data_IF_995275163723
#
_entry.id   IF_995275163723
#
_cell.length_a   1.000
_cell.length_b   1.000
_cell.length_c   1.000
_cell.angle_alpha   90.00
_cell.angle_beta   90.00
_cell.angle_gamma   90.00
#
_symmetry.space_group_name_H-M   'P 1'
#
loop_
_entity.id
_entity.type
_entity.pdbx_description
1 polymer ?
#
# COMPACT_ATOMS: atom_id res chain seq x y z
N UNK A 1 20.97 35.05 16.88
CA UNK A 1 21.72 35.13 15.39
C UNK A 1 21.26 33.27 15.50
N UNK A 2 22.05 33.00 16.54
CA UNK A 2 21.99 30.77 16.50
C UNK A 2 20.24 30.34 16.81
N UNK A 3 19.59 31.45 17.78
CA UNK A 3 18.19 30.29 17.75
C UNK A 3 17.14 30.79 15.93
N UNK A 4 17.70 32.06 15.10
CA UNK A 4 17.21 32.19 14.20
C UNK A 4 17.15 30.88 12.89
N UNK A 5 18.35 30.70 13.15
CA UNK A 5 18.53 28.96 12.12
C UNK A 5 18.36 28.18 12.69
N UNK A 6 18.09 27.79 13.91
CA UNK A 6 17.14 27.16 14.71
C UNK A 6 15.98 26.46 13.71
N UNK A 7 15.28 27.76 13.98
CA UNK A 7 13.90 28.16 14.01
C UNK A 7 13.61 27.97 12.23
N UNK A 8 14.52 28.40 11.19
CA UNK A 8 14.76 28.26 10.25
C UNK A 8 14.63 26.06 9.46
N UNK A 9 15.64 25.98 10.57
CA UNK A 9 15.77 24.43 10.20
C UNK A 9 14.58 23.70 10.80
N UNK A 10 14.08 23.80 11.55
CA UNK A 10 12.96 23.43 12.21
C UNK A 10 11.81 23.70 11.28
N UNK A 11 11.34 24.83 10.68
CA UNK A 11 10.11 25.07 9.81
C UNK A 11 10.64 24.32 8.60
N UNK A 12 11.96 23.72 7.77
CA UNK A 12 11.80 23.07 6.80
C UNK A 12 11.26 21.36 7.16
N UNK A 13 11.95 21.14 8.46
CA UNK A 13 11.84 19.78 8.37
C UNK A 13 10.12 19.77 8.58
N UNK A 14 9.07 20.89 9.05
CA UNK A 14 7.61 20.71 9.19
C UNK A 14 7.07 20.24 7.97
N UNK A 15 7.30 21.55 6.96
CA UNK A 15 7.14 21.18 5.73
C UNK A 15 6.90 20.29 4.88
N UNK A 16 8.21 19.29 5.11
CA UNK A 16 8.92 18.09 4.75
C UNK A 16 7.78 16.84 5.22
N UNK A 17 7.02 17.18 6.16
CA UNK A 17 5.80 15.82 6.97
C UNK A 17 4.51 16.38 6.33
N UNK A 18 4.51 17.17 5.27
CA UNK A 18 3.33 17.24 4.69
C UNK A 18 2.89 16.44 3.29
N UNK A 19 3.18 15.19 3.87
CA UNK A 19 3.04 13.79 2.85
C UNK A 19 1.71 13.52 3.39
N UNK A 20 0.79 13.36 1.92
CA UNK A 20 -0.97 13.62 1.47
C UNK A 20 -0.72 11.85 2.89
N UNK A 21 -1.21 12.36 3.94
CA UNK A 21 -1.60 10.86 4.69
C UNK A 21 -3.42 10.90 4.79
N UNK A 22 -3.35 10.21 3.24
CA UNK A 22 -4.71 9.74 3.38
C UNK A 22 -5.08 8.34 4.40
N UNK A 23 -6.06 8.09 5.02
CA UNK A 23 -6.40 7.04 6.29
C UNK A 23 -6.75 6.50 5.53
N UNK A 24 -6.49 4.99 5.53
CA UNK A 24 -7.45 3.58 5.20
C UNK A 24 -9.09 4.11 5.47
N UNK A 25 -9.75 3.42 4.11
CA UNK A 25 -10.82 4.06 3.77
C UNK A 25 -11.49 2.21 3.64
N UNK A 26 -12.32 1.95 5.14
CA UNK A 26 -12.80 0.65 5.45
C UNK A 26 -13.95 0.68 4.97
N UNK A 27 -14.37 -0.42 3.92
CA UNK A 27 -15.99 -0.95 3.46
C UNK A 27 -17.15 -0.80 4.80
N UNK A 28 -18.11 -0.51 4.52
CA UNK A 28 -19.15 -0.46 5.93
C UNK A 28 -19.84 -1.53 6.15
N UNK A 29 -19.37 -2.15 7.28
CA UNK A 29 -20.21 -3.24 7.86
C UNK A 29 -19.16 -4.50 7.61
N UNK A 30 -17.97 -4.12 7.46
CA UNK A 30 -16.90 -4.81 6.93
C UNK A 30 -16.06 -5.15 8.68
N UNK A 31 -15.71 -6.41 8.74
CA UNK A 31 -14.25 -6.80 10.32
C UNK A 31 -13.53 -7.28 8.90
N UNK A 32 -12.36 -6.44 9.14
CA UNK A 32 -11.03 -7.09 8.53
C UNK A 32 -10.26 -7.89 9.44
N UNK A 33 -10.64 -8.58 10.51
CA UNK A 33 -10.12 -9.28 11.25
C UNK A 33 -10.22 -10.97 10.94
N UNK A 34 -11.45 -11.00 9.99
CA UNK A 34 -12.03 -11.96 9.14
C UNK A 34 -10.98 -12.41 8.09
N UNK A 35 -10.56 -11.22 7.56
CA UNK A 35 -9.54 -11.68 6.15
C UNK A 35 -8.25 -12.15 7.04
N UNK A 36 -7.85 -13.32 6.35
CA UNK A 36 -6.47 -13.63 6.20
C UNK A 36 -5.66 -14.32 5.40
N UNK A 37 -6.00 -14.06 4.33
CA UNK A 37 -5.32 -14.83 2.68
C UNK A 37 -5.74 -13.87 2.25
N UNK A 38 -4.39 -13.75 0.96
CA UNK A 38 -4.61 -13.29 0.35
C UNK A 38 -4.52 -13.70 -1.18
N UNK A 39 -5.01 -13.49 -2.57
CA UNK A 39 -4.18 -14.09 -3.86
C UNK A 39 -4.48 -12.96 -4.08
N UNK A 40 -3.12 -13.18 -5.32
CA UNK A 40 -2.82 -11.96 -6.53
C UNK A 40 -3.21 -12.58 -7.91
N UNK A 41 -3.95 -11.23 -8.42
CA UNK A 41 -4.35 -11.27 -9.96
C UNK A 41 -2.82 -11.35 -10.46
N UNK A 42 -3.36 -12.19 -11.83
CA UNK A 42 -2.66 -12.23 -12.63
C UNK A 42 -1.85 -11.04 -13.83
N UNK A 43 -2.40 -9.94 -13.55
CA UNK A 43 -1.60 -8.49 -14.57
C UNK A 43 -1.89 -7.34 -13.55
N UNK A 44 -0.69 -6.69 -13.75
CA UNK A 44 -0.63 -4.96 -13.23
C UNK A 44 -1.49 -4.20 -14.21
N UNK A 45 -3.03 -3.81 -13.92
CA UNK A 45 -3.51 -3.02 -14.16
C UNK A 45 -2.86 -1.31 -14.28
N UNK A 46 -1.75 -0.93 -15.21
CA UNK A 46 -1.57 0.16 -15.23
C UNK A 46 -0.32 0.39 -16.07
N UNK A 47 0.51 1.13 -16.26
CA UNK A 47 2.04 1.44 -16.51
C UNK A 47 3.11 0.47 -16.37
N UNK A 48 3.02 -0.39 -17.24
CA UNK A 48 4.03 -1.25 -17.53
C UNK A 48 5.62 -0.85 -16.91
N UNK A 49 5.86 0.35 -17.36
CA UNK A 49 6.75 1.00 -16.69
C UNK A 49 7.42 0.77 -15.00
N UNK A 50 6.43 1.09 -14.48
CA UNK A 50 6.26 0.90 -13.10
C UNK A 50 5.81 -0.60 -12.59
N UNK A 51 6.07 -1.58 -12.83
CA UNK A 51 5.67 -3.12 -13.06
C UNK A 51 6.59 -3.41 -11.27
N UNK A 52 8.30 -2.64 -11.45
CA UNK A 52 8.48 -2.89 -10.67
C UNK A 52 8.05 -2.64 -9.27
N UNK A 53 7.44 -1.05 -9.46
CA UNK A 53 6.85 -0.35 -7.64
C UNK A 53 5.48 -1.62 -7.54
N UNK A 54 4.91 -2.03 -8.53
CA UNK A 54 3.75 -3.06 -8.28
C UNK A 54 4.21 -4.37 -7.86
N UNK A 55 5.30 -4.82 -8.06
CA UNK A 55 5.87 -5.86 -7.94
C UNK A 55 6.26 -5.78 -6.42
N UNK A 56 7.17 -4.36 -5.89
CA UNK A 56 7.02 -4.24 -4.41
C UNK A 56 5.95 -3.91 -3.76
N UNK A 57 5.32 -3.27 -3.92
CA UNK A 57 4.09 -3.53 -2.76
C UNK A 57 2.99 -4.56 -2.94
N UNK A 58 3.63 -5.56 -3.73
CA UNK A 58 3.23 -7.02 -3.67
C UNK A 58 3.55 -7.52 -2.61
N UNK A 59 5.05 -7.13 -2.53
CA UNK A 59 6.14 -7.96 -1.26
C UNK A 59 5.58 -7.22 -0.18
N UNK A 60 5.01 -5.56 0.11
CA UNK A 60 4.84 -5.18 1.17
C UNK A 60 3.36 -5.82 1.75
N UNK A 61 2.51 -6.07 1.14
CA UNK A 61 1.52 -6.94 1.28
C UNK A 61 2.32 -8.07 1.86
N UNK A 62 2.60 -8.90 1.12
CA UNK A 62 3.27 -10.33 1.64
C UNK A 62 3.91 -10.33 2.68
N UNK A 63 4.57 -9.29 3.02
CA UNK A 63 4.89 -8.97 4.44
C UNK A 63 4.56 -8.45 5.85
N UNK A 64 3.18 -8.48 5.38
CA UNK A 64 2.09 -8.61 6.66
C UNK A 64 1.59 -9.35 7.12
N UNK A 65 0.67 -10.01 8.28
CA UNK A 65 -0.26 -11.09 8.59
C UNK A 65 -0.50 -11.73 7.98
N UNK A 66 -1.11 -11.17 6.35
CA UNK A 66 -1.95 -11.99 5.47
C UNK A 66 -1.00 -12.84 4.79
N UNK A 67 -1.69 -14.62 4.25
CA UNK A 67 -0.89 -15.46 3.72
C UNK A 67 -1.52 -15.29 2.30
N UNK A 68 -0.12 -14.92 1.76
CA UNK A 68 -0.56 -15.08 0.47
C UNK A 68 -0.39 -16.58 -0.36
N UNK A 69 -1.37 -17.20 -0.85
CA UNK A 69 -1.54 -18.31 -1.05
C UNK A 69 -2.18 -18.85 -3.18
N UNK A 70 -1.94 -19.44 -3.33
CA UNK A 70 -2.58 -19.91 -4.76
C UNK A 70 -4.13 -19.05 -4.90
N UNK A 71 -4.48 -19.23 -6.45
CA UNK A 71 -6.16 -19.02 -6.69
C UNK A 71 -7.09 -20.13 -6.56
N UNK A 72 -6.03 -21.40 -6.75
CA UNK A 72 -6.78 -22.95 -6.25
C UNK A 72 -6.47 -22.72 -4.90
N UNK A 73 -5.78 -22.33 -3.97
CA UNK A 73 -6.02 -22.69 -2.51
C UNK A 73 -7.09 -21.65 -1.88
N UNK A 74 -7.18 -20.22 -2.45
CA UNK A 74 -8.34 -19.05 -2.23
C UNK A 74 -9.57 -20.11 -2.42
N UNK A 75 -9.80 -20.45 -3.40
CA UNK A 75 -11.18 -21.24 -4.29
C UNK A 75 -11.34 -22.20 -3.03
N UNK A 76 -10.37 -22.89 -2.23
CA UNK A 76 -10.32 -23.64 -1.58
C UNK A 76 -10.90 -23.61 -0.10
N UNK A 77 -10.51 -22.16 0.22
CA UNK A 77 -10.33 -21.40 1.42
C UNK A 77 -11.71 -21.09 1.52
N UNK A 78 -12.29 -20.35 0.73
CA UNK A 78 -14.27 -20.24 0.27
C UNK A 78 -15.02 -20.98 0.25
N UNK A 79 -14.65 -21.89 0.06
CA UNK A 79 -15.46 -23.30 -0.04
C UNK A 79 -15.54 -23.61 1.46
N UNK A 80 -14.18 -22.96 2.11
CA UNK A 80 -14.48 -23.69 3.98
C UNK A 80 -15.22 -22.36 4.84
N UNK A 81 -15.63 -21.51 4.25
CA UNK A 81 -16.19 -20.33 4.76
C UNK A 81 -15.19 -18.91 4.83
N UNK A 82 -13.96 -19.49 4.77
CA UNK A 82 -12.88 -18.83 5.02
C UNK A 82 -12.91 -17.61 3.98
N UNK A 83 -12.52 -16.26 4.62
CA UNK A 83 -12.52 -15.05 3.92
C UNK A 83 -10.94 -14.73 3.28
N UNK A 84 -11.20 -14.13 1.78
CA UNK A 84 -9.65 -14.40 0.80
C UNK A 84 -10.00 -12.69 0.38
N UNK A 85 -8.67 -12.33 0.42
CA UNK A 85 -8.57 -10.69 -0.13
C UNK A 85 -8.15 -11.01 -1.42
N UNK A 86 -8.40 -9.86 -2.59
CA UNK A 86 -7.43 -9.69 -3.51
C UNK A 86 -7.02 -8.31 -3.84
N UNK A 87 -5.92 -7.54 -3.88
CA UNK A 87 -5.62 -6.65 -4.09
C UNK A 87 -5.76 -6.17 -5.65
N UNK A 88 -6.07 -4.91 -5.98
CA UNK A 88 -5.66 -4.00 -7.53
C UNK A 88 -4.76 -3.05 -6.89
N UNK A 89 -3.66 -3.27 -7.35
CA UNK A 89 -2.01 -2.26 -7.10
C UNK A 89 -2.63 -0.99 -8.20
N UNK A 90 -2.91 0.10 -7.99
CA UNK A 90 -2.58 1.25 -9.21
C UNK A 90 -1.07 1.82 -8.65
N UNK A 91 -0.32 2.36 -9.53
CA UNK A 91 0.67 2.92 -9.46
C UNK A 91 0.75 4.37 -10.50
N UNK A 92 1.24 5.37 -10.35
CA UNK A 92 1.27 6.72 -11.08
C UNK A 92 2.32 7.57 -10.96
N UNK A 93 2.91 8.04 -11.72
CA UNK A 93 4.21 8.65 -11.43
C UNK A 93 3.94 10.22 -12.30
N UNK A 94 4.20 11.19 -11.90
CA UNK A 94 4.32 12.14 -12.73
C UNK A 94 5.52 12.84 -13.16
N UNK A 95 5.53 12.77 -14.50
CA UNK A 95 7.00 12.59 -15.31
C UNK A 95 7.56 14.02 -15.67
N UNK A 96 6.68 15.08 -15.04
CA UNK A 96 7.33 16.21 -15.24
C UNK A 96 7.32 17.17 -13.97
N UNK A 97 8.04 18.07 -13.36
CA UNK A 97 8.33 18.67 -12.75
C UNK A 97 8.31 18.16 -11.03
N UNK A 98 9.55 17.50 -11.13
CA UNK A 98 9.82 17.19 -10.13
C UNK A 98 9.30 15.57 -9.60
N UNK A 99 8.03 15.45 -10.39
CA UNK A 99 8.13 13.78 -9.65
C UNK A 99 7.09 13.62 -8.58
N UNK A 100 5.60 13.21 -8.99
CA UNK A 100 5.04 12.67 -7.84
C UNK A 100 4.35 11.43 -7.92
N UNK A 101 5.06 10.29 -7.03
CA UNK A 101 4.43 8.90 -7.22
C UNK A 101 2.93 9.10 -6.08
N UNK A 102 2.51 8.28 -6.66
CA UNK A 102 0.58 7.92 -5.97
C UNK A 102 0.81 6.31 -6.57
N UNK A 103 0.51 5.72 -4.91
CA UNK A 103 0.09 4.16 -5.11
C UNK A 103 -0.92 4.09 -4.33
N UNK A 104 -2.08 3.66 -4.87
CA UNK A 104 -3.37 3.24 -4.27
C UNK A 104 -3.33 1.45 -4.70
N UNK A 105 -4.04 1.32 -3.39
CA UNK A 105 -3.94 -0.44 -3.42
C UNK A 105 -5.65 -0.54 -3.26
N UNK A 106 -6.36 -0.69 -3.86
CA UNK A 106 -8.09 -1.16 -2.98
C UNK A 106 -8.04 -3.26 -3.56
N UNK A 107 -8.48 -3.15 -2.12
CA UNK A 107 -8.90 -4.71 -1.48
C UNK A 107 -9.99 -4.99 -1.61
N UNK A 108 -9.98 -6.11 -2.86
CA UNK A 108 -11.44 -6.71 -2.81
C UNK A 108 -12.00 -8.10 -2.09
N UNK A 109 -12.70 -8.44 -1.33
CA UNK A 109 -13.16 -9.68 -1.26
C UNK A 109 -13.37 -10.42 -2.50
N UNK A 110 -12.28 -11.53 -2.43
CA UNK A 110 -12.18 -12.60 -3.57
C UNK A 110 -13.66 -13.22 -4.17
N UNK A 111 -14.62 -13.66 -2.99
CA UNK A 111 -15.76 -14.34 -3.48
C UNK A 111 -17.23 -13.42 -4.33
N UNK A 112 -17.10 -12.26 -3.77
CA UNK A 112 -18.31 -11.31 -3.81
C UNK A 112 -17.55 -10.22 -4.66
N UNK A 113 -16.39 -10.02 -5.06
CA UNK A 113 -15.92 -8.96 -5.49
C UNK A 113 -16.23 -7.50 -4.97
N UNK A 114 -16.65 -7.56 -3.69
CA UNK A 114 -16.65 -6.03 -2.90
C UNK A 114 -15.79 -5.84 -2.27
N UNK A 115 -15.74 -4.22 -2.51
CA UNK A 115 -14.30 -3.50 -2.33
C UNK A 115 -14.32 -3.60 -0.75
N UNK A 116 -13.70 -3.88 0.38
CA UNK A 116 -13.28 -4.07 1.64
C UNK A 116 -12.46 -2.53 2.56
N UNK A 117 -11.44 -2.90 1.77
CA UNK A 117 -10.48 -1.56 2.04
C UNK A 117 -9.66 -0.96 1.04
N UNK A 118 -9.48 0.36 0.82
CA UNK A 118 -8.75 1.48 0.25
C UNK A 118 -7.71 1.61 0.64
N UNK A 119 -6.28 2.07 0.22
CA UNK A 119 -5.10 2.43 1.10
C UNK A 119 -4.64 3.13 -0.35
N UNK A 120 -4.20 4.49 0.27
CA UNK A 120 -3.39 5.64 -0.93
C UNK A 120 -2.42 5.96 -0.05
N UNK A 121 -1.43 6.25 -0.97
CA UNK A 121 -0.13 6.96 -0.47
C UNK A 121 0.72 7.74 -1.75
N UNK A 122 1.33 8.69 -1.32
CA UNK A 122 2.09 9.65 -2.40
C UNK A 122 3.07 10.03 -1.91
N UNK A 123 4.38 9.76 -2.73
CA UNK A 123 5.61 10.60 -2.90
C UNK A 123 6.13 11.73 -3.57
N UNK A 124 6.74 12.75 -2.84
CA UNK A 124 7.50 13.75 -3.38
C UNK A 124 8.72 13.98 -2.71
N UNK A 125 9.78 13.85 -3.92
CA UNK A 125 10.89 14.10 -3.50
C UNK A 125 12.05 14.67 -4.52
N UNK A 126 12.96 15.13 -4.69
CA UNK A 126 13.78 15.86 -5.63
C UNK A 126 13.94 14.64 -7.24
N UNK A 127 13.72 13.20 -7.06
CA UNK A 127 13.98 12.72 -8.07
C UNK A 127 12.69 11.56 -7.90
N UNK A 128 12.44 10.65 -9.78
CA UNK A 128 11.26 10.27 -9.67
C UNK A 128 11.48 8.67 -8.67
N UNK A 129 12.63 8.35 -8.59
CA UNK A 129 13.01 7.19 -7.70
C UNK A 129 13.18 7.85 -6.12
N UNK A 130 12.80 8.75 -6.09
CA UNK A 130 12.78 9.49 -3.99
C UNK A 130 11.31 9.30 -4.20
N UNK A 131 10.63 9.17 -5.55
CA UNK A 131 9.32 10.05 -4.76
C UNK A 131 8.59 8.40 -4.87
N UNK A 132 9.26 7.42 -5.62
CA UNK A 132 8.52 5.87 -5.62
C UNK A 132 9.30 5.45 -4.09
N UNK A 133 10.01 5.71 -4.07
CA UNK A 133 10.59 5.40 -2.39
C UNK A 133 9.84 5.84 -1.38
N UNK A 134 9.46 7.38 -1.43
CA UNK A 134 8.68 7.53 -0.44
C UNK A 134 7.23 7.34 -0.23
N UNK A 135 6.56 6.77 -1.30
CA UNK A 135 5.29 6.60 -1.47
C UNK A 135 5.32 4.90 -1.06
N UNK A 136 6.38 4.10 -1.56
CA UNK A 136 6.13 2.73 -1.21
C UNK A 136 6.41 2.77 0.83
N UNK A 137 7.36 3.59 0.83
CA UNK A 137 7.73 3.52 2.83
C UNK A 137 6.72 4.25 3.49
N UNK A 138 5.32 4.27 2.83
CA UNK A 138 4.20 5.46 2.90
C UNK A 138 3.35 3.97 2.92
N UNK A 139 3.21 3.20 2.36
CA UNK A 139 2.03 2.63 1.84
C UNK A 139 2.68 0.77 2.88
N UNK A 140 3.78 0.79 3.08
CA UNK A 140 4.25 -0.31 3.63
C UNK A 140 3.55 -0.37 5.05
N UNK A 141 3.81 0.99 5.75
CA UNK A 141 3.42 1.61 7.10
C UNK A 141 1.98 1.73 7.33
N UNK A 142 1.04 1.85 5.98
CA UNK A 142 -0.17 2.10 6.29
C UNK A 142 -0.97 0.11 5.69
N UNK A 143 -0.17 -0.61 5.27
CA UNK A 143 -0.29 -2.03 4.99
C UNK A 143 -0.70 -2.67 6.36
N UNK A 144 0.87 -2.24 7.02
CA UNK A 144 1.27 -2.64 8.57
C UNK A 144 0.40 -2.28 9.58
N UNK A 145 -0.34 -1.26 9.52
CA UNK A 145 -0.88 -0.60 10.41
C UNK A 145 -2.79 -1.37 10.34
N UNK A 146 -2.60 -1.91 8.95
CA UNK A 146 -4.17 -2.32 8.96
C UNK A 146 -4.61 -3.82 9.26
N UNK A 147 -3.21 -4.77 8.60
CA UNK A 147 -3.01 -6.08 8.49
C UNK A 147 -2.03 -6.57 9.34
N UNK A 148 -1.28 -5.53 10.00
CA UNK A 148 -0.05 -6.12 11.26
C UNK A 148 0.66 -6.67 10.68
N UNK A 149 1.88 -6.70 10.85
CA UNK A 149 3.33 -7.21 10.83
C UNK A 149 3.13 -8.66 10.99
N UNK A 150 4.28 -9.39 10.00
CA UNK A 150 4.46 -10.75 9.63
C UNK A 150 5.38 -10.87 11.07
N UNK A 151 4.46 -12.24 11.90
CA UNK A 151 5.68 -12.68 12.69
C UNK A 151 7.24 -12.66 12.70
N UNK A 152 8.35 -12.63 12.59
CA UNK A 152 9.82 -12.90 12.24
C UNK A 152 10.17 -14.16 13.07
N UNK A 153 9.19 -15.32 12.28
CA UNK A 153 10.04 -16.59 13.16
C UNK A 153 11.44 -16.41 12.75
N UNK A 154 12.36 -16.56 14.07
CA UNK A 154 13.91 -16.85 14.03
C UNK A 154 14.29 -18.10 13.21
#
# INVERSE_FOLDING_TARGET
MRALGLFSLIAVVIILQACSTSKAVISHGIDLSKYSYVVFGKESTGDRELDDIVMAVQNEIADTKLRVISEQDGLAKIALGEFVLSPNIHVSTEKWDGGHTYITITFYDYDTNQSVVVLKSSGIGLTISQDQNIALGAIRKKLKKVFGNKEQTQ
#
